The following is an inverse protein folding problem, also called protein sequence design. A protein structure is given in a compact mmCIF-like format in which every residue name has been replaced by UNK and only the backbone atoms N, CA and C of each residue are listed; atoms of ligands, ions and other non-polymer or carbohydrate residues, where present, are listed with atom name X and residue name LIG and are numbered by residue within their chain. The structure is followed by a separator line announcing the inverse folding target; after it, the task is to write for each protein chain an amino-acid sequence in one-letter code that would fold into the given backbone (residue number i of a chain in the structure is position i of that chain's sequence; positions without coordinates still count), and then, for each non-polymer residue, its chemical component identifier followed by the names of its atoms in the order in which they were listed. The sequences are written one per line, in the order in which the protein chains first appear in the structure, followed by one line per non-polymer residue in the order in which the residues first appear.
data_IF_826529697124
#
_entry.id   IF_826529697124
#
_cell.length_a   1.000
_cell.length_b   1.000
_cell.length_c   1.000
_cell.angle_alpha   90.00
_cell.angle_beta   90.00
_cell.angle_gamma   90.00
#
_symmetry.space_group_name_H-M   'P 1'
#
loop_
_entity.id
_entity.type
_entity.pdbx_description
1 polymer ?
#
# COMPACT_ATOMS: atom_id res chain seq x y z
N UNK A 1 20.34 -6.65 27.93
CA UNK A 1 19.58 -5.99 26.84
C UNK A 1 20.15 -5.25 25.67
N UNK A 2 21.30 -4.89 25.70
CA UNK A 2 22.19 -4.45 25.15
C UNK A 2 22.75 -4.70 23.59
N UNK A 3 23.24 -5.70 24.32
CA UNK A 3 23.73 -6.99 22.83
C UNK A 3 22.91 -7.19 22.29
N UNK A 4 21.28 -7.48 22.47
CA UNK A 4 20.28 -7.92 21.58
C UNK A 4 19.94 -6.51 20.81
N UNK A 5 19.90 -5.60 21.04
CA UNK A 5 19.53 -4.46 20.35
C UNK A 5 20.71 -3.91 19.48
N UNK A 6 21.93 -4.31 19.76
CA UNK A 6 22.95 -4.12 18.75
C UNK A 6 23.02 -5.37 17.87
N UNK A 7 22.91 -6.64 17.90
CA UNK A 7 22.78 -7.34 17.00
C UNK A 7 21.80 -7.61 15.87
N UNK A 8 20.54 -6.92 16.74
CA UNK A 8 18.61 -6.79 15.72
C UNK A 8 19.49 -5.38 14.87
N UNK A 9 20.20 -4.31 15.64
CA UNK A 9 20.79 -3.00 14.43
C UNK A 9 21.58 -3.47 13.35
N UNK A 10 22.39 -4.15 13.95
CA UNK A 10 23.27 -4.64 12.96
C UNK A 10 22.85 -5.83 11.82
N UNK A 11 21.71 -6.43 11.86
CA UNK A 11 21.24 -7.68 11.23
C UNK A 11 20.26 -6.48 10.33
N UNK A 12 19.67 -5.57 10.75
CA UNK A 12 19.14 -5.05 9.91
C UNK A 12 19.96 -4.15 9.23
N UNK A 13 20.60 -3.50 9.49
CA UNK A 13 21.54 -2.72 8.80
C UNK A 13 22.66 -3.44 7.44
N UNK A 14 22.73 -4.82 7.71
CA UNK A 14 23.41 -5.47 6.81
C UNK A 14 22.47 -6.01 5.63
N UNK A 15 20.81 -6.33 6.45
CA UNK A 15 19.73 -6.69 5.27
C UNK A 15 19.71 -5.54 4.32
N UNK A 16 19.54 -4.31 5.03
CA UNK A 16 19.26 -2.86 4.05
C UNK A 16 20.45 -2.66 2.89
N UNK A 17 21.34 -2.76 3.04
CA UNK A 17 22.93 -2.65 2.94
C UNK A 17 23.05 -4.09 1.65
N UNK A 18 22.44 -5.43 1.64
CA UNK A 18 22.75 -6.60 1.13
C UNK A 18 21.75 -6.77 0.08
N UNK A 19 20.30 -6.57 0.30
CA UNK A 19 19.03 -6.94 -0.10
C UNK A 19 17.74 -5.69 -0.38
N UNK A 20 18.08 -4.76 0.86
CA UNK A 20 16.65 -3.69 0.27
C UNK A 20 16.61 -3.09 -0.64
N UNK A 21 17.72 -2.66 -1.51
CA UNK A 21 17.44 -2.00 -2.59
C UNK A 21 16.95 -2.80 -3.76
N UNK A 22 17.80 -4.45 -3.99
CA UNK A 22 17.29 -5.09 -4.90
C UNK A 22 15.46 -5.41 -4.89
N UNK A 23 15.28 -5.39 -3.60
CA UNK A 23 14.00 -5.95 -3.26
C UNK A 23 13.19 -4.77 -3.72
N UNK A 24 13.30 -3.75 -3.49
CA UNK A 24 12.20 -2.13 -3.70
C UNK A 24 12.44 -1.97 -5.51
N UNK A 25 13.75 -2.67 -5.94
CA UNK A 25 13.59 -1.85 -7.29
C UNK A 25 12.55 -3.32 -8.08
N UNK A 26 12.89 -4.62 -7.36
CA UNK A 26 12.22 -5.79 -8.23
C UNK A 26 10.83 -5.64 -7.88
N UNK A 27 10.52 -5.01 -7.09
CA UNK A 27 9.00 -4.47 -6.51
C UNK A 27 8.43 -3.94 -7.87
N UNK A 28 9.44 -2.72 -8.14
CA UNK A 28 8.63 -1.63 -8.67
C UNK A 28 8.86 -2.32 -10.60
N UNK A 29 9.97 -3.04 -10.46
CA UNK A 29 9.43 -4.07 -12.01
C UNK A 29 8.15 -4.87 -11.78
N UNK A 30 7.27 -4.85 -11.19
CA UNK A 30 6.41 -5.77 -10.51
C UNK A 30 6.62 -7.06 -10.81
N UNK A 31 7.71 -7.37 -9.97
CA UNK A 31 7.90 -9.10 -9.28
C UNK A 31 7.07 -9.62 -7.91
N UNK A 32 6.85 -10.50 -8.02
CA UNK A 32 6.07 -10.79 -6.48
C UNK A 32 7.10 -11.37 -5.29
N UNK A 33 6.62 -11.35 -4.38
CA UNK A 33 7.48 -11.68 -3.37
C UNK A 33 8.45 -12.81 -3.82
N UNK A 34 8.00 -14.62 -4.14
CA UNK A 34 8.47 -15.36 -4.33
C UNK A 34 9.50 -15.22 -5.38
N UNK A 35 9.22 -14.46 -6.62
CA UNK A 35 9.71 -14.22 -7.49
C UNK A 35 10.75 -13.40 -7.22
N UNK A 36 10.81 -12.10 -6.44
CA UNK A 36 12.33 -11.46 -5.67
C UNK A 36 12.98 -12.77 -4.80
N UNK A 37 11.97 -13.61 -4.03
CA UNK A 37 13.17 -14.54 -3.29
C UNK A 37 13.88 -15.42 -4.37
N UNK A 38 13.63 -15.58 -5.03
CA UNK A 38 14.27 -16.49 -6.43
C UNK A 38 15.37 -16.01 -6.98
N UNK A 39 15.14 -14.94 -7.44
CA UNK A 39 16.16 -13.78 -7.77
C UNK A 39 17.13 -13.03 -7.04
N UNK A 40 17.16 -13.22 -5.97
CA UNK A 40 18.26 -13.12 -4.97
C UNK A 40 19.36 -13.27 -5.05
N UNK A 41 20.56 -12.57 -4.86
CA UNK A 41 21.82 -13.45 -5.09
C UNK A 41 22.10 -13.50 -3.36
N UNK A 42 21.71 -13.59 -2.52
CA UNK A 42 21.19 -13.75 -1.02
C UNK A 42 20.01 -14.39 -0.18
N UNK A 43 20.33 -15.55 0.40
CA UNK A 43 18.79 -16.13 0.60
C UNK A 43 18.26 -15.28 1.71
N UNK A 44 17.21 -14.86 0.95
CA UNK A 44 16.73 -13.44 2.37
C UNK A 44 15.29 -14.19 2.33
N UNK A 45 14.79 -14.26 3.87
CA UNK A 45 13.52 -14.71 4.06
C UNK A 45 12.66 -14.09 3.71
N UNK A 46 11.70 -15.37 3.53
CA UNK A 46 10.79 -14.87 2.88
C UNK A 46 9.91 -13.55 3.52
N UNK A 47 9.76 -13.60 4.37
CA UNK A 47 8.84 -13.12 5.62
C UNK A 47 9.41 -11.64 5.69
N UNK A 48 10.54 -11.67 5.37
CA UNK A 48 11.49 -10.07 5.26
C UNK A 48 11.10 -9.22 3.79
N UNK A 49 11.15 -9.85 3.03
CA UNK A 49 10.95 -9.92 1.54
C UNK A 49 9.09 -9.57 1.71
N UNK A 50 8.81 -9.46 2.19
CA UNK A 50 7.07 -9.37 1.99
C UNK A 50 7.26 -8.06 2.83
N UNK A 51 7.52 -7.75 3.84
CA UNK A 51 7.31 -6.92 4.89
C UNK A 51 8.41 -5.74 4.11
N UNK A 52 9.25 -5.94 3.55
CA UNK A 52 9.63 -4.43 2.79
C UNK A 52 9.29 -4.48 1.35
N UNK A 53 8.60 -5.36 1.00
CA UNK A 53 7.73 -4.88 -0.40
C UNK A 53 6.54 -4.17 0.17
N UNK A 54 6.00 -4.67 0.75
CA UNK A 54 4.84 -4.03 1.67
C UNK A 54 5.14 -2.42 1.92
N UNK A 55 5.92 -2.40 2.74
CA UNK A 55 6.81 -0.90 3.13
C UNK A 55 6.85 -0.64 2.17
N UNK A 56 7.33 -0.48 1.01
CA UNK A 56 7.79 -0.23 -0.15
C UNK A 56 6.27 0.49 -0.71
N UNK A 57 5.57 0.10 -1.54
CA UNK A 57 4.00 0.17 -1.72
C UNK A 57 3.36 0.91 -1.10
N UNK A 58 3.54 0.82 0.55
CA UNK A 58 2.75 1.94 1.50
C UNK A 58 3.80 3.66 1.42
N UNK A 59 4.90 3.43 1.48
CA UNK A 59 5.92 4.50 1.36
C UNK A 59 5.81 5.27 -0.25
N UNK A 60 5.81 4.57 -1.33
CA UNK A 60 5.43 5.10 -3.04
C UNK A 60 4.08 5.39 -3.27
N UNK A 61 3.46 5.43 -2.27
CA UNK A 61 1.37 5.78 -2.84
C UNK A 61 1.00 4.47 -3.37
N UNK A 62 1.72 3.25 -3.53
CA UNK A 62 0.83 2.01 -4.92
C UNK A 62 -0.62 1.85 -3.91
N UNK A 63 -0.36 1.80 -2.13
CA UNK A 63 -1.45 1.55 -1.27
C UNK A 63 -1.45 2.36 -0.34
N UNK A 64 -2.41 2.77 0.11
CA UNK A 64 -2.94 3.48 1.42
C UNK A 64 -4.17 2.90 2.44
N UNK A 65 -3.94 2.92 3.55
CA UNK A 65 -4.82 2.65 4.51
C UNK A 65 -5.94 3.44 4.57
N UNK A 66 -5.71 4.75 4.42
CA UNK A 66 -6.91 5.79 4.99
C UNK A 66 -7.00 6.26 3.35
N UNK A 67 -7.89 6.87 2.75
CA UNK A 67 -8.08 7.51 2.35
C UNK A 67 -7.76 8.73 1.35
N UNK A 68 -7.31 8.76 0.45
CA UNK A 68 -6.08 10.01 -0.47
C UNK A 68 -6.61 10.68 -0.58
N UNK A 69 -7.90 10.69 -0.65
CA UNK A 69 -8.50 12.48 -0.58
C UNK A 69 -9.56 13.15 0.48
N UNK A 70 -9.36 12.21 1.70
CA UNK A 70 -9.36 12.80 2.82
C UNK A 70 -8.74 13.46 3.93
N UNK A 71 -7.22 13.05 3.24
CA UNK A 71 -5.84 13.59 3.43
C UNK A 71 -6.01 15.10 4.28
N UNK A 72 -5.97 15.20 5.49
CA UNK A 72 -6.72 16.59 6.54
C UNK A 72 -6.21 17.84 6.12
N UNK A 73 -7.26 19.04 6.15
CA UNK A 73 -7.00 20.24 6.01
C UNK A 73 -5.53 20.67 6.21
N UNK A 74 -4.33 21.09 5.56
CA UNK A 74 -3.09 21.43 6.13
C UNK A 74 -3.59 23.07 7.00
N UNK A 75 -4.24 22.98 8.27
CA UNK A 75 -4.79 24.42 8.95
C UNK A 75 -3.48 24.67 9.08
N UNK A 76 -2.75 26.31 8.65
CA UNK A 76 -2.01 26.55 9.29
C UNK A 76 -2.80 28.08 9.80
N UNK A 77 -2.26 28.63 10.92
CA UNK A 77 -2.69 29.94 11.61
C UNK A 77 -2.09 30.85 12.07
N UNK A 78 -2.00 31.86 11.02
CA UNK A 78 -2.07 33.30 11.06
C UNK A 78 -2.56 33.89 11.83
N UNK A 79 -1.20 34.59 12.88
CA UNK A 79 -0.92 35.89 13.77
C UNK A 79 -1.51 36.82 13.28
N UNK A 80 -2.86 37.64 13.04
CA UNK A 80 -2.96 39.44 12.70
C UNK A 80 -2.92 39.99 14.13
N UNK A 81 -2.28 41.65 13.56
CA UNK A 81 -2.39 42.52 14.87
C UNK A 81 -3.53 43.40 14.02
N UNK A 82 -4.75 43.71 14.85
CA UNK A 82 -5.44 45.17 14.38
C UNK A 82 -4.94 45.99 14.74
N UNK A 83 -5.33 47.04 14.39
CA UNK A 83 -4.97 48.49 14.41
C UNK A 83 -4.96 48.97 15.74
N UNK A 84 -5.44 47.97 16.83
CA UNK A 84 -4.84 48.67 18.18
C UNK A 84 -3.91 47.47 18.86
N UNK A 85 -3.00 47.03 18.21
CA UNK A 85 -2.62 45.56 18.69
C UNK A 85 -3.09 44.33 19.26
N UNK A 86 -4.18 44.84 19.08
CA UNK A 86 -5.09 43.09 19.43
C UNK A 86 -4.98 41.96 18.69
N UNK A 87 -4.20 41.03 19.04
CA UNK A 87 -3.71 39.87 18.04
C UNK A 87 -5.28 39.02 18.12
N UNK A 88 -5.12 38.38 16.42
CA UNK A 88 -6.47 37.28 16.27
C UNK A 88 -5.65 36.66 14.98
N UNK A 89 -6.31 35.62 15.46
CA UNK A 89 -5.81 33.97 14.59
C UNK A 89 -6.60 34.22 13.56
N UNK A 90 -6.00 34.24 12.30
CA UNK A 90 -6.95 33.44 11.09
C UNK A 90 -6.95 32.25 10.61
N UNK A 91 -7.83 31.13 10.50
CA UNK A 91 -7.61 29.91 10.23
C UNK A 91 -7.19 30.22 8.47
N UNK A 92 -6.35 29.37 7.70
CA UNK A 92 -5.83 29.34 6.37
C UNK A 92 -6.04 28.30 5.68
N UNK A 93 -6.78 27.83 5.63
CA UNK A 93 -7.22 26.25 4.65
C UNK A 93 -6.33 27.03 3.46
N UNK A 94 -5.04 26.33 3.57
CA UNK A 94 -4.34 25.62 2.21
C UNK A 94 -5.17 25.10 1.34
N UNK A 95 -5.80 25.27 0.16
CA UNK A 95 -6.59 24.16 -0.35
C UNK A 95 -5.50 23.43 -1.19
N UNK A 96 -4.67 22.40 -0.95
CA UNK A 96 -4.20 21.33 -1.27
C UNK A 96 -4.90 21.51 -2.56
N UNK A 97 -4.24 21.98 -3.84
CA UNK A 97 -4.72 22.03 -5.22
C UNK A 97 -5.18 20.81 -5.43
N UNK A 98 -6.90 20.67 -5.62
CA UNK A 98 -6.90 19.10 -5.82
C UNK A 98 -6.78 18.97 -7.65
N UNK A 99 -5.84 18.37 -7.85
CA UNK A 99 -5.27 17.45 -9.01
C UNK A 99 -7.03 17.20 -9.70
N UNK A 100 -7.26 18.28 -10.74
CA UNK A 100 -8.60 18.29 -11.24
C UNK A 100 -8.82 16.29 -12.12
N UNK A 101 -8.37 15.79 -11.52
CA UNK A 101 -8.23 14.36 -12.16
C UNK A 101 -9.40 13.34 -10.74
N UNK A 102 -10.12 13.33 -11.37
CA UNK A 102 -11.17 12.52 -10.21
C UNK A 102 -9.99 10.91 -10.30
N UNK A 103 -8.85 11.48 -9.32
CA UNK A 103 -7.80 10.09 -9.02
C UNK A 103 -9.05 8.51 -8.76
N UNK A 104 -9.72 7.94 -9.39
CA UNK A 104 -10.23 6.79 -9.05
C UNK A 104 -9.04 6.03 -8.40
N UNK A 105 -9.75 5.31 -7.36
CA UNK A 105 -8.82 4.24 -6.92
C UNK A 105 -9.54 2.48 -6.96
N UNK A 106 -8.69 1.50 -6.29
CA UNK A 106 -9.47 0.44 -6.54
C UNK A 106 -9.54 -0.01 -5.07
N UNK A 107 -10.33 0.01 -3.79
CA UNK A 107 -11.12 -0.47 -3.04
C UNK A 107 -10.36 -1.90 -2.44
N UNK A 108 -9.94 -2.92 -1.94
CA UNK A 108 -9.22 -3.78 -1.95
C UNK A 108 -9.54 -4.48 -0.24
N UNK A 109 -10.27 -5.60 -0.59
CA UNK A 109 -10.74 -6.68 0.85
C UNK A 109 -10.23 -7.48 0.92
N UNK A 110 -8.53 -7.74 0.05
CA UNK A 110 -8.52 -9.19 0.40
C UNK A 110 -8.01 -9.88 1.65
N UNK A 111 -7.22 -8.76 2.26
CA UNK A 111 -7.09 -9.25 3.64
C UNK A 111 -8.18 -9.60 5.01
N UNK A 112 -9.32 -8.81 4.94
CA UNK A 112 -10.78 -9.13 5.84
C UNK A 112 -11.48 -10.32 4.53
N UNK A 113 -11.21 -10.44 3.45
CA UNK A 113 -11.90 -12.05 2.92
C UNK A 113 -11.24 -12.86 3.38
N UNK A 114 -9.63 -13.14 3.32
CA UNK A 114 -8.63 -13.74 3.42
C UNK A 114 -9.59 -14.69 5.26
N UNK A 115 -9.79 -13.65 5.98
CA UNK A 115 -10.19 -13.92 7.48
C UNK A 115 -11.35 -14.85 7.71
N UNK A 116 -11.85 -13.59 7.03
CA UNK A 116 -13.59 -14.07 7.63
C UNK A 116 -14.41 -15.28 6.29
N UNK A 117 -13.86 -14.95 5.24
CA UNK A 117 -14.33 -16.26 4.24
C UNK A 117 -12.93 -17.05 3.18
N UNK A 118 -12.47 -18.03 3.86
CA UNK A 118 -11.46 -18.64 3.71
C UNK A 118 -11.75 -19.06 2.59
N UNK A 119 -12.74 -19.82 1.90
CA UNK A 119 -12.91 -20.40 0.83
C UNK A 119 -13.46 -19.66 -0.11
N UNK A 120 -13.80 -18.62 -0.31
CA UNK A 120 -14.30 -17.63 -1.12
C UNK A 120 -13.05 -16.84 -1.42
N UNK A 121 -11.55 -16.87 -0.47
CA UNK A 121 -10.66 -16.02 -1.10
C UNK A 121 -9.77 -17.41 -2.03
N UNK A 122 -10.34 -18.76 -1.21
CA UNK A 122 -9.39 -19.61 -2.67
C UNK A 122 -10.18 -19.83 -3.76
N UNK A 123 -11.40 -19.58 -3.66
CA UNK A 123 -12.10 -18.77 -5.27
C UNK A 123 -11.45 -18.13 -6.02
N UNK A 124 -11.57 -16.83 -4.88
CA UNK A 124 -10.81 -15.65 -6.04
C UNK A 124 -9.53 -15.58 -6.29
N UNK A 125 -8.92 -16.32 -6.15
CA UNK A 125 -7.36 -16.92 -5.99
C UNK A 125 -7.68 -17.71 -7.15
N UNK A 126 -8.20 -18.57 -7.40
CA UNK A 126 -8.41 -19.29 -8.53
C UNK A 126 -9.13 -18.85 -9.66
N UNK A 127 -9.43 -17.57 -9.50
CA UNK A 127 -9.92 -16.83 -10.87
C UNK A 127 -9.09 -16.21 -10.95
N UNK A 128 -7.90 -16.08 -10.35
CA UNK A 128 -6.76 -15.24 -11.39
C UNK A 128 -5.69 -15.94 -12.02
N UNK A 129 -4.83 -15.32 -12.61
CA UNK A 129 -3.55 -15.68 -13.32
C UNK A 129 -3.01 -16.12 -12.09
N UNK A 130 -1.83 -17.37 -12.27
CA UNK A 130 -0.88 -17.39 -11.26
C UNK A 130 -0.51 -16.73 -10.79
N UNK A 131 0.30 -16.05 -11.48
CA UNK A 131 1.30 -14.51 -11.25
C UNK A 131 0.45 -13.73 -10.16
N UNK A 132 -0.93 -13.14 -10.48
CA UNK A 132 -1.82 -12.71 -10.00
C UNK A 132 -2.22 -13.11 -8.53
N UNK A 133 -2.67 -14.00 -8.93
CA UNK A 133 -3.19 -14.98 -7.64
C UNK A 133 -1.72 -15.29 -6.33
N UNK A 134 -0.54 -15.35 -7.11
CA UNK A 134 0.63 -14.89 -5.98
C UNK A 134 1.28 -13.63 -5.35
N UNK A 135 0.65 -12.97 -6.26
CA UNK A 135 1.17 -11.61 -5.79
C UNK A 135 -0.22 -11.54 -4.69
N UNK A 136 -1.11 -11.42 -4.88
CA UNK A 136 -2.23 -11.48 -4.10
C UNK A 136 -2.15 -11.87 -2.43
N UNK A 137 -1.96 -13.68 -2.67
CA UNK A 137 -1.49 -14.54 -1.65
C UNK A 137 -0.06 -13.79 -0.87
N UNK A 138 1.20 -13.42 -1.99
CA UNK A 138 2.03 -12.78 -1.17
C UNK A 138 2.38 -11.64 -0.55
N UNK A 139 0.87 -10.68 -0.17
CA UNK A 139 1.32 -9.66 0.29
C UNK A 139 0.71 -9.39 1.58
N UNK A 140 0.76 -9.01 2.91
CA UNK A 140 0.07 -9.47 4.72
C UNK A 140 -1.34 -8.57 3.97
N UNK A 141 -1.97 -7.63 3.50
CA UNK A 141 -2.85 -7.26 2.89
C UNK A 141 -3.71 -6.98 4.26
N UNK A 142 -3.51 -6.75 5.49
CA UNK A 142 -3.66 -6.52 7.12
C UNK A 142 -5.12 -6.99 7.15
N UNK A 143 -6.09 -6.44 8.63
CA UNK A 143 -7.37 -6.99 8.80
C UNK A 143 -8.25 -6.02 8.28
N UNK A 144 -7.87 -5.02 7.47
CA UNK A 144 -8.59 -3.90 7.03
C UNK A 144 -8.60 -3.57 5.59
N UNK A 145 -9.47 -3.34 4.87
CA UNK A 145 -9.52 -3.01 3.40
C UNK A 145 -8.31 -1.87 2.84
N UNK A 146 -7.58 -1.52 1.71
CA UNK A 146 -7.09 -0.78 1.49
C UNK A 146 -7.14 -0.25 0.70
N UNK A 147 -6.87 0.77 0.16
CA UNK A 147 -7.05 1.67 -0.97
C UNK A 147 -5.75 1.22 -1.74
N UNK A 148 -5.95 0.92 -3.65
CA UNK A 148 -5.01 0.53 -3.93
C UNK A 148 -4.83 1.56 -5.30
N UNK A 149 -3.67 2.24 -5.58
CA UNK A 149 -3.79 3.65 -6.52
C UNK A 149 -3.78 2.50 -8.08
N UNK A 150 -4.63 2.41 -8.93
CA UNK A 150 -4.92 1.49 -10.60
C UNK A 150 -3.32 1.83 -10.92
N UNK A 151 -3.15 0.47 -11.20
CA UNK A 151 -1.79 0.33 -12.44
C UNK A 151 -2.47 -0.81 -12.90
N UNK A 152 -1.57 -1.18 -14.12
CA UNK A 152 -2.00 -1.83 -15.03
C UNK A 152 -1.98 -3.66 -14.25
N UNK A 153 -1.31 -4.19 -13.24
CA UNK A 153 -1.03 -5.10 -12.68
C UNK A 153 -2.80 -5.31 -11.88
N UNK A 154 -3.28 -4.61 -11.52
CA UNK A 154 -4.43 -4.11 -10.26
C UNK A 154 -5.80 -3.79 -11.12
N UNK A 155 -5.43 -3.65 -12.05
CA UNK A 155 -6.70 -3.33 -13.16
C UNK A 155 -6.75 -4.78 -13.92
N UNK A 156 -5.62 -5.06 -14.08
CA UNK A 156 -6.08 -6.84 -14.82
C UNK A 156 -6.73 -7.78 -14.09
N UNK A 157 -6.08 -7.44 -12.50
CA UNK A 157 -6.45 -8.79 -11.46
C UNK A 157 -8.13 -8.13 -11.77
N UNK A 158 -8.95 -6.92 -11.21
CA UNK A 158 -9.80 -6.39 -11.35
C UNK A 158 -11.09 -6.87 -12.01
N UNK A 159 -10.42 -6.53 -13.95
CA UNK A 159 -11.13 -7.16 -15.07
C UNK A 159 -11.26 -8.81 -14.83
N UNK A 160 -10.44 -9.69 -14.14
CA UNK A 160 -10.31 -10.79 -14.27
C UNK A 160 -11.16 -11.00 -13.34
N UNK A 161 -11.66 -10.78 -12.10
CA UNK A 161 -12.47 -11.02 -11.00
C UNK A 161 -14.38 -10.59 -12.08
N UNK A 162 -14.00 -8.99 -12.26
CA UNK A 162 -15.16 -8.62 -12.78
C UNK A 162 -16.01 -9.74 -13.88
N UNK A 163 -15.01 -10.40 -14.54
CA UNK A 163 -15.43 -11.05 -15.42
C UNK A 163 -15.63 -12.74 -14.63
N UNK A 164 -15.43 -12.98 -13.83
CA UNK A 164 -15.88 -13.83 -12.99
C UNK A 164 -16.93 -14.00 -12.36
N UNK A 165 -17.52 -12.79 -11.84
CA UNK A 165 -18.47 -12.34 -10.90
C UNK A 165 -17.95 -12.11 -9.38
N UNK A 166 -16.86 -12.19 -9.09
CA UNK A 166 -16.30 -12.01 -8.47
C UNK A 166 -15.84 -10.88 -8.00
N UNK A 167 -16.18 -9.89 -8.40
CA UNK A 167 -14.71 -8.51 -7.74
C UNK A 167 -15.94 -7.92 -6.83
N UNK A 168 -17.30 -8.05 -6.79
CA UNK A 168 -18.39 -7.10 -5.58
C UNK A 168 -17.96 -7.56 -3.87
N UNK A 169 -17.46 -6.59 -3.37
CA UNK A 169 -16.65 -6.79 -2.09
C UNK A 169 -15.43 -7.59 -2.10
N UNK A 170 -14.98 -6.97 -2.81
CA UNK A 170 -13.42 -7.84 -3.18
C UNK A 170 -12.38 -6.50 -3.68
N UNK A 171 -13.05 -6.41 -4.95
CA UNK A 171 -12.12 -5.57 -5.33
C UNK A 171 -12.93 -4.34 -6.24
N UNK A 172 -12.90 -3.36 -6.04
CA UNK A 172 -14.17 -2.05 -6.29
C UNK A 172 -13.45 -0.54 -6.91
N UNK A 173 -14.02 0.13 -7.69
CA UNK A 173 -13.64 1.30 -8.00
C UNK A 173 -14.32 2.19 -6.76
N UNK A 174 -13.47 3.24 -5.96
CA UNK A 174 -14.18 3.83 -5.31
C UNK A 174 -13.50 5.34 -6.09
N UNK A 175 -14.70 6.52 -6.35
CA UNK A 175 -14.70 7.66 -6.39
C UNK A 175 -13.85 8.64 -5.60
N UNK A 176 -13.08 8.88 -5.51
CA UNK A 176 -11.90 9.73 -4.74
C UNK A 176 -12.90 11.38 -4.45
N UNK A 177 -13.74 11.23 -4.04
CA UNK A 177 -14.09 12.86 -3.89
C UNK A 177 -13.80 14.22 -2.59
#
# INVERSE_FOLDING_TARGET
MEQTYFQRALSDFVYDVASGGAIRHLADLGYTVKQIQEKLAFPTPYERIRNTVWKHLLDTGVIFRENPAGAEEKVEYVREYNQYGKASFRRVTMPVSPSESRESCLLCCFGPLKMKDPERFKEVLGALEREQAEYIEGLPWGTERVFYRPNRRMLDIYHALARAGLSEGVCYFQELR
#
